data_IF_591621970048
#
_entry.id   IF_591621970048
#
_cell.length_a   1.000
_cell.length_b   1.000
_cell.length_c   1.000
_cell.angle_alpha   90.00
_cell.angle_beta   90.00
_cell.angle_gamma   90.00
#
_symmetry.space_group_name_H-M   'P 1'
#
loop_
_entity.id
_entity.type
_entity.pdbx_description
1 polymer ?
#
# COMPACT_ATOMS: atom_id res chain seq x y z
N UNK A 1 -7.21 3.39 9.58
CA UNK A 1 -7.36 2.39 10.83
C UNK A 1 -6.83 1.15 10.17
N UNK A 2 -7.19 0.18 8.98
CA UNK A 2 -6.27 -1.09 8.32
C UNK A 2 -5.23 -0.71 8.18
N UNK A 3 -4.37 0.66 8.04
CA UNK A 3 -2.75 0.69 7.53
C UNK A 3 -2.23 0.58 9.13
N UNK A 4 -2.67 1.13 9.99
CA UNK A 4 -1.98 1.17 11.53
C UNK A 4 -2.65 -0.08 12.42
N UNK A 5 -3.48 -0.99 11.55
CA UNK A 5 -4.30 -2.45 12.32
C UNK A 5 -3.62 -4.01 11.54
N UNK A 6 -4.92 -4.54 10.98
CA UNK A 6 -4.36 -5.74 10.52
C UNK A 6 -4.02 -5.77 9.42
N UNK A 7 -3.42 -4.74 8.61
CA UNK A 7 -2.97 -4.37 7.47
C UNK A 7 -1.47 -3.63 7.66
N UNK A 8 -0.79 -3.31 8.67
CA UNK A 8 -0.16 -2.53 8.97
C UNK A 8 1.54 -3.04 8.71
N UNK A 9 2.29 -2.72 7.88
CA UNK A 9 3.35 -2.84 7.02
C UNK A 9 3.06 -3.57 5.47
N UNK A 10 1.57 -3.39 5.56
CA UNK A 10 1.47 -4.41 4.06
C UNK A 10 0.57 -3.01 3.30
N UNK A 11 -0.23 -1.91 4.12
CA UNK A 11 -1.11 -0.98 3.53
C UNK A 11 -0.84 0.02 4.32
N UNK A 12 -0.05 1.03 3.59
CA UNK A 12 -0.02 3.03 3.58
C UNK A 12 -1.00 3.59 3.59
N UNK A 13 -1.18 4.71 4.30
CA UNK A 13 -1.87 5.69 4.23
C UNK A 13 -1.10 6.92 3.83
N UNK A 14 -1.35 7.95 3.26
CA UNK A 14 -0.73 9.09 3.29
C UNK A 14 -2.10 10.56 3.08
N UNK A 15 -1.71 11.46 3.72
CA UNK A 15 -2.70 12.48 3.36
C UNK A 15 -1.72 14.12 3.14
N UNK A 16 -0.31 13.71 2.64
CA UNK A 16 0.68 14.61 2.09
C UNK A 16 0.84 15.00 0.63
N UNK A 17 0.92 16.18 0.31
CA UNK A 17 1.11 15.93 -1.38
C UNK A 17 2.33 15.56 -1.73
N UNK A 18 2.27 14.45 -2.08
CA UNK A 18 3.11 13.63 -2.77
C UNK A 18 3.08 12.99 -4.10
N UNK A 19 4.54 12.77 -5.12
CA UNK A 19 4.32 12.50 -6.38
C UNK A 19 5.13 10.81 -6.46
N UNK A 20 5.30 10.66 -7.43
CA UNK A 20 5.58 8.90 -7.60
C UNK A 20 7.05 8.91 -6.96
N UNK A 21 7.87 9.86 -6.96
CA UNK A 21 9.01 9.54 -6.51
C UNK A 21 9.60 9.46 -5.18
N UNK A 22 8.70 10.00 -4.24
CA UNK A 22 8.34 9.67 -2.96
C UNK A 22 8.18 8.34 -2.23
N UNK A 23 7.75 7.34 -3.34
CA UNK A 23 7.61 5.73 -2.98
C UNK A 23 8.88 4.91 -3.64
N UNK A 24 10.21 5.50 -4.22
CA UNK A 24 11.07 4.61 -4.64
C UNK A 24 11.20 4.10 -3.39
N UNK A 25 11.80 2.59 -3.63
CA UNK A 25 11.79 1.75 -2.34
C UNK A 25 11.10 1.64 -1.03
N UNK A 26 9.90 1.88 -1.49
CA UNK A 26 8.64 1.86 0.26
C UNK A 26 8.45 0.12 -0.58
N UNK A 27 8.27 -0.20 1.13
CA UNK A 27 8.19 -1.38 1.36
C UNK A 27 6.42 -2.06 1.17
N UNK A 28 5.90 -1.36 1.28
CA UNK A 28 4.01 -1.79 1.44
C UNK A 28 3.73 -2.07 -0.13
N UNK A 29 2.93 -2.96 -0.16
CA UNK A 29 2.38 -2.99 -1.23
C UNK A 29 1.48 -2.22 -2.04
N UNK A 30 0.98 -1.65 -1.07
CA UNK A 30 0.15 -0.62 -1.68
C UNK A 30 -0.11 1.23 -0.97
N UNK A 31 -0.06 2.30 -1.35
CA UNK A 31 0.05 3.23 -0.21
C UNK A 31 -1.06 4.19 -0.93
N UNK A 32 -2.38 4.09 -0.22
CA UNK A 32 -3.43 4.61 -0.15
C UNK A 32 -3.09 6.25 -0.11
N UNK A 33 -3.60 6.87 -1.15
CA UNK A 33 -3.53 8.76 -0.98
C UNK A 33 -4.94 9.50 -0.98
N UNK A 34 -4.80 9.72 0.16
CA UNK A 34 -6.86 10.40 0.51
C UNK A 34 -6.97 11.92 -0.29
N UNK A 35 -5.59 12.28 -0.90
CA UNK A 35 -5.85 13.61 -1.57
C UNK A 35 -5.84 13.43 -3.07
N UNK A 36 -5.43 12.69 -3.69
CA UNK A 36 -5.61 12.16 -4.95
C UNK A 36 -6.71 11.70 -5.46
N UNK A 37 -7.27 10.92 -4.46
CA UNK A 37 -8.99 10.40 -5.00
C UNK A 37 -9.65 11.20 -5.20
N UNK A 38 -11.32 10.84 -5.51
CA UNK A 38 -12.27 11.75 -5.14
C UNK A 38 -13.93 10.69 -5.88
N UNK A 39 -14.66 11.54 -4.70
CA UNK A 39 -15.98 10.80 -4.96
C UNK A 39 -16.90 11.45 -5.68
N UNK A 40 -17.91 10.79 -6.51
CA UNK A 40 -19.06 11.42 -7.36
C UNK A 40 -20.30 11.74 -6.53
N UNK A 41 -20.37 10.94 -5.42
CA UNK A 41 -21.51 10.46 -4.79
C UNK A 41 -21.38 9.40 -3.67
N UNK A 42 -22.34 9.44 -2.76
CA UNK A 42 -22.45 8.30 -1.76
C UNK A 42 -21.93 6.72 -2.30
N UNK A 43 -22.39 6.53 -3.20
CA UNK A 43 -21.85 5.11 -4.06
C UNK A 43 -20.61 4.99 -5.26
N UNK A 44 -20.55 6.09 -5.40
CA UNK A 44 -19.29 6.04 -6.72
C UNK A 44 -18.10 6.77 -6.27
N UNK A 45 -16.78 6.30 -6.10
CA UNK A 45 -16.15 6.42 -5.41
C UNK A 45 -14.61 6.34 -6.39
N UNK A 46 -13.72 6.59 -6.90
CA UNK A 46 -12.41 6.95 -7.47
C UNK A 46 -11.19 7.01 -6.14
N UNK A 47 -10.38 6.07 -5.69
CA UNK A 47 -8.70 6.14 -5.38
C UNK A 47 -7.74 5.99 -6.19
N UNK A 48 -7.10 6.32 -5.36
CA UNK A 48 -5.33 6.04 -5.82
C UNK A 48 -4.67 5.75 -4.84
N UNK A 49 -4.03 4.81 -5.54
CA UNK A 49 -2.68 3.93 -4.32
C UNK A 49 -1.78 3.67 -5.50
N UNK A 50 -0.42 4.23 -4.65
CA UNK A 50 0.64 4.02 -4.85
C UNK A 50 1.60 2.85 -4.33
N UNK A 51 2.56 2.29 -5.07
CA UNK A 51 3.31 1.06 -5.35
C UNK A 51 4.61 1.28 -5.44
N UNK A 52 5.54 1.14 -5.29
CA UNK A 52 6.70 0.42 -5.87
C UNK A 52 6.38 -1.16 -6.57
N UNK A 53 6.98 -0.91 -7.90
CA UNK A 53 6.11 -2.18 -8.24
C UNK A 53 7.57 -3.13 -8.09
N UNK A 54 8.38 -2.91 -7.82
CA UNK A 54 9.85 -3.82 -7.87
C UNK A 54 10.05 -3.94 -6.39
N UNK A 55 9.86 -2.96 -5.82
CA UNK A 55 10.75 -2.98 -4.34
C UNK A 55 9.54 -3.66 -2.90
N UNK A 56 8.18 -2.93 -3.44
CA UNK A 56 6.66 -3.61 -2.18
C UNK A 56 6.59 -4.78 -3.26
N UNK A 57 6.46 -5.57 -3.87
CA UNK A 57 6.58 -6.96 -4.57
C UNK A 57 7.69 -7.66 -4.07
N UNK A 58 8.62 -7.72 -4.27
CA UNK A 58 9.63 -8.09 -3.86
C UNK A 58 10.08 -8.65 -2.09
N UNK A 59 9.46 -7.66 -1.19
CA UNK A 59 8.92 -8.17 0.65
C UNK A 59 8.09 -8.74 0.51
N UNK A 60 6.72 -8.75 -0.62
CA UNK A 60 5.98 -9.77 0.11
C UNK A 60 6.22 -11.26 -0.79
N UNK A 61 7.35 -11.28 -1.73
CA UNK A 61 7.51 -12.51 -2.08
C UNK A 61 8.74 -13.36 -0.82
N UNK A 62 9.47 -12.66 -0.25
CA UNK A 62 10.28 -12.93 0.84
C UNK A 62 9.26 -13.01 2.28
N UNK A 63 7.92 -12.29 2.62
CA UNK A 63 6.80 -12.78 3.43
C UNK A 63 6.66 -13.80 3.21
N UNK A 64 6.19 -14.02 1.83
CA UNK A 64 5.07 -15.46 1.50
C UNK A 64 5.76 -16.25 2.03
N UNK A 65 7.39 -16.47 1.61
CA UNK A 65 8.20 -17.62 1.99
C UNK A 65 8.85 -17.64 3.65
N UNK A 66 8.72 -16.97 4.18
CA UNK A 66 8.35 -17.09 5.62
C UNK A 66 7.29 -17.55 6.08
N UNK A 67 6.19 -17.09 5.52
CA UNK A 67 4.99 -17.78 6.10
C UNK A 67 4.30 -19.04 5.53
N UNK A 68 5.28 -19.93 4.46
CA UNK A 68 5.08 -20.93 3.72
C UNK A 68 5.96 -21.87 4.62
N UNK A 69 7.32 -21.48 5.36
CA UNK A 69 8.36 -21.79 5.90
C UNK A 69 7.25 -22.28 7.78
N UNK A 70 6.38 -21.33 7.87
CA UNK A 70 5.93 -21.74 9.12
C UNK A 70 4.64 -22.38 9.21
N UNK A 71 4.54 -22.96 8.11
CA UNK A 71 3.47 -23.94 8.32
C UNK A 71 3.67 -25.70 7.73
N UNK A 72 5.20 -25.39 7.44
CA UNK A 72 5.82 -27.10 7.11
C UNK A 72 5.98 -27.56 8.72
#
# INVERSE_FOLDING_TARGET
>A
EASNGPMKGILGFTDEEVVSTDFVSDTHSSVFDAKAGISLNDQFVKLISWYDNEFGYSNRVIDLIKYMQSKD
#
